data_IF_674410724852
#
_entry.id   IF_674410724852
#
_cell.length_a   1.000
_cell.length_b   1.000
_cell.length_c   1.000
_cell.angle_alpha   90.00
_cell.angle_beta   90.00
_cell.angle_gamma   90.00
#
_symmetry.space_group_name_H-M   'P 1'
#
loop_
_entity.id
_entity.type
_entity.pdbx_description
1 polymer ?
#
# COMPACT_ATOMS: atom_id res chain seq x y z
N UNK A 1 -7.37 40.10 8.02
CA UNK A 1 -7.00 40.77 9.13
C UNK A 1 -7.36 39.76 10.10
N UNK A 2 -6.35 38.16 10.23
CA UNK A 2 -7.19 36.82 10.18
C UNK A 2 -5.38 35.88 10.14
N UNK A 3 -4.07 36.58 10.53
CA UNK A 3 -2.99 35.70 9.84
C UNK A 3 -2.16 36.43 8.78
N UNK A 4 -1.64 38.01 8.97
CA UNK A 4 -1.15 38.43 8.12
C UNK A 4 0.50 37.79 7.86
N UNK A 5 0.34 37.88 6.79
CA UNK A 5 1.77 38.14 5.79
C UNK A 5 1.08 38.22 4.17
N UNK A 6 1.49 38.70 2.99
CA UNK A 6 2.97 39.52 3.07
C UNK A 6 2.74 40.80 2.99
N UNK A 7 3.71 41.82 2.97
CA UNK A 7 2.94 42.77 3.78
C UNK A 7 4.51 43.88 3.23
N UNK A 8 4.87 45.21 2.56
CA UNK A 8 6.09 45.23 1.72
C UNK A 8 5.93 46.42 0.43
N UNK A 9 7.08 47.21 0.23
CA UNK A 9 7.26 47.41 -1.45
C UNK A 9 7.71 45.95 -2.01
N UNK A 10 7.04 46.01 -3.04
CA UNK A 10 7.07 45.39 -4.09
C UNK A 10 6.00 44.35 -4.37
N UNK A 11 4.44 44.59 -3.66
CA UNK A 11 3.66 43.44 -3.08
C UNK A 11 2.47 43.87 -3.76
N UNK A 12 1.89 43.22 -4.36
CA UNK A 12 0.33 42.79 -4.80
C UNK A 12 -0.64 42.20 -4.43
N UNK A 13 -1.61 42.81 -3.48
CA UNK A 13 -2.39 42.58 -2.57
C UNK A 13 -3.81 42.76 -3.16
N UNK A 14 -4.35 41.51 -3.27
CA UNK A 14 -6.00 41.43 -3.50
C UNK A 14 -7.25 41.40 -2.31
N UNK A 15 -7.83 41.87 -1.61
CA UNK A 15 -8.86 42.16 -0.96
C UNK A 15 -10.27 42.04 -1.70
N UNK A 16 -10.98 41.19 -2.03
CA UNK A 16 -12.41 40.63 -2.08
C UNK A 16 -13.19 39.94 -1.38
N UNK A 17 -14.34 40.48 -1.04
CA UNK A 17 -15.22 39.61 -0.38
C UNK A 17 -15.92 38.45 -0.95
N UNK A 18 -16.66 38.57 -2.44
CA UNK A 18 -16.82 38.05 -3.62
C UNK A 18 -15.85 37.15 -3.88
N UNK A 19 -14.80 37.25 -3.60
CA UNK A 19 -14.29 36.03 -4.54
C UNK A 19 -13.11 36.66 -5.47
N UNK A 20 -12.27 36.18 -6.16
CA UNK A 20 -11.24 36.79 -7.25
C UNK A 20 -11.34 35.77 -8.17
N UNK A 21 -11.40 36.04 -9.57
CA UNK A 21 -10.97 35.52 -10.55
C UNK A 21 -10.05 35.97 -11.77
N UNK A 22 -9.50 34.67 -12.32
CA UNK A 22 -8.47 34.92 -13.48
C UNK A 22 -8.81 34.30 -14.80
N UNK A 23 -8.77 34.55 -15.52
CA UNK A 23 -9.00 34.46 -17.10
C UNK A 23 -8.17 34.29 -18.04
N UNK A 24 -7.94 33.36 -18.68
CA UNK A 24 -6.65 33.48 -19.53
C UNK A 24 -7.08 32.07 -20.66
N UNK A 25 -7.55 32.78 -21.55
CA UNK A 25 -8.40 32.29 -23.04
C UNK A 25 -9.68 30.91 -22.44
N UNK A 26 -9.62 30.06 -22.75
CA UNK A 26 -10.49 29.06 -22.23
C UNK A 26 -10.44 28.89 -20.72
N UNK A 27 -9.41 29.23 -20.03
CA UNK A 27 -9.38 28.66 -18.62
C UNK A 27 -10.13 29.59 -17.84
N UNK A 28 -10.60 29.09 -16.75
CA UNK A 28 -10.45 30.43 -15.32
C UNK A 28 -10.21 29.80 -14.58
N UNK A 29 -9.89 30.51 -13.36
CA UNK A 29 -9.09 29.93 -11.86
C UNK A 29 -9.48 30.83 -10.89
N UNK A 30 -10.11 30.53 -9.90
CA UNK A 30 -10.41 31.43 -8.85
C UNK A 30 -11.30 30.76 -7.63
N UNK A 31 -10.82 31.70 -6.96
CA UNK A 31 -11.29 31.50 -5.12
C UNK A 31 -12.88 32.13 -5.04
N UNK A 32 -13.96 31.85 -4.37
CA UNK A 32 -14.87 32.02 -4.14
C UNK A 32 -14.84 32.67 -2.80
N UNK A 33 -15.64 34.05 -2.39
CA UNK A 33 -15.98 34.85 -1.16
C UNK A 33 -16.16 33.85 -0.30
N UNK A 34 -15.11 33.81 1.38
CA UNK A 34 -15.49 32.94 2.21
C UNK A 34 -14.54 31.36 2.13
N UNK A 35 -13.68 31.17 1.03
CA UNK A 35 -12.78 30.51 0.85
C UNK A 35 -11.64 30.95 0.55
N UNK A 36 -10.52 30.07 0.39
CA UNK A 36 -9.07 29.80 0.44
C UNK A 36 -8.51 29.15 -0.83
N UNK A 37 -9.42 28.30 -1.37
CA UNK A 37 -8.66 26.82 -2.15
C UNK A 37 -9.19 27.58 -3.34
N UNK A 38 -8.15 27.46 -4.81
CA UNK A 38 -8.24 27.63 -5.73
C UNK A 38 -9.18 26.93 -6.33
N UNK A 39 -9.80 27.48 -7.32
CA UNK A 39 -11.29 26.46 -8.31
C UNK A 39 -10.60 26.67 -9.48
N UNK A 40 -10.14 25.07 -10.62
CA UNK A 40 -9.56 25.28 -11.85
C UNK A 40 -10.55 25.09 -12.53
N UNK A 41 -11.33 25.52 -13.65
CA UNK A 41 -11.96 24.77 -14.87
C UNK A 41 -11.62 23.45 -15.62
N UNK A 42 -12.06 22.61 -15.16
CA UNK A 42 -11.98 21.05 -15.47
C UNK A 42 -13.09 20.25 -15.84
N UNK A 43 -13.45 21.12 -16.46
CA UNK A 43 -15.13 20.11 -17.16
C UNK A 43 -15.02 19.36 -17.96
N UNK A 44 -15.42 18.57 -18.43
CA UNK A 44 -15.59 17.59 -20.00
C UNK A 44 -15.42 18.30 -20.90
N UNK A 45 -16.39 19.33 -20.92
CA UNK A 45 -17.40 19.96 -22.24
C UNK A 45 -15.89 21.09 -22.40
N UNK A 46 -15.41 21.71 -21.38
CA UNK A 46 -14.25 22.45 -21.87
C UNK A 46 -12.78 21.70 -22.22
N UNK A 47 -12.59 20.12 -22.34
CA UNK A 47 -11.15 19.46 -23.20
C UNK A 47 -11.75 18.57 -24.30
N UNK A 48 -10.69 18.70 -24.90
CA UNK A 48 -11.13 17.83 -26.32
C UNK A 48 -9.77 16.55 -26.07
N UNK A 49 -9.57 16.03 -27.35
CA UNK A 49 -8.36 15.03 -27.38
C UNK A 49 -8.09 14.18 -26.38
N UNK A 50 -9.14 13.83 -25.41
CA UNK A 50 -8.65 12.96 -24.04
C UNK A 50 -8.71 11.76 -24.10
N UNK A 51 -7.67 11.27 -23.85
CA UNK A 51 -7.12 9.96 -24.00
C UNK A 51 -6.38 9.55 -22.58
N UNK A 52 -6.91 7.92 -22.27
CA UNK A 52 -7.11 7.52 -20.49
C UNK A 52 -5.29 7.64 -20.71
N UNK A 53 -4.92 7.59 -19.70
CA UNK A 53 -3.48 6.87 -19.45
C UNK A 53 -2.92 5.50 -18.67
N UNK A 54 -1.84 5.29 -19.15
CA UNK A 54 -1.90 3.90 -18.28
C UNK A 54 -1.33 4.40 -17.08
N UNK A 55 -1.89 3.77 -16.10
CA UNK A 55 -1.72 4.19 -14.78
C UNK A 55 -0.15 3.15 -13.83
N UNK A 56 0.05 2.33 -14.31
CA UNK A 56 1.28 1.11 -14.17
C UNK A 56 2.77 2.03 -14.79
N UNK A 57 2.45 2.61 -16.06
CA UNK A 57 3.49 3.24 -16.62
C UNK A 57 3.50 4.65 -16.00
N UNK A 58 2.39 5.45 -15.58
CA UNK A 58 2.74 7.00 -14.90
C UNK A 58 3.62 6.39 -13.57
N UNK A 59 3.09 4.79 -12.86
CA UNK A 59 3.73 5.07 -11.51
C UNK A 59 5.15 4.62 -11.77
N UNK A 60 5.94 3.83 -13.05
CA UNK A 60 6.63 3.67 -12.86
C UNK A 60 7.63 5.03 -13.43
N UNK A 61 7.32 6.49 -14.14
CA UNK A 61 7.80 7.10 -14.28
C UNK A 61 7.74 8.37 -12.94
N UNK A 62 7.22 7.86 -12.27
CA UNK A 62 6.97 8.55 -10.52
C UNK A 62 8.24 8.11 -9.66
N UNK A 63 8.29 6.47 -10.33
CA UNK A 63 9.19 5.74 -9.25
C UNK A 63 10.95 5.96 -9.96
N UNK A 64 10.95 6.16 -10.67
CA UNK A 64 12.00 6.62 -11.78
C UNK A 64 12.50 8.09 -11.06
N UNK A 65 11.67 8.92 -11.20
CA UNK A 65 12.01 10.53 -10.92
C UNK A 65 12.87 10.68 -9.77
N UNK A 66 13.84 11.85 -9.74
CA UNK A 66 13.79 12.04 -8.35
C UNK A 66 12.95 13.04 -7.78
N UNK A 67 13.08 13.03 -6.12
CA UNK A 67 12.61 14.14 -5.55
C UNK A 67 13.22 14.65 -4.34
N UNK A 68 13.57 15.95 -4.65
CA UNK A 68 14.52 16.89 -3.40
C UNK A 68 13.86 17.79 -3.06
N UNK A 69 14.59 18.09 -1.94
CA UNK A 69 14.48 19.09 -1.27
C UNK A 69 15.60 20.37 -2.17
N UNK A 70 14.56 21.59 -1.99
CA UNK A 70 15.45 22.84 -2.66
C UNK A 70 14.76 23.89 -2.25
N UNK A 71 15.67 25.02 -2.50
CA UNK A 71 15.41 26.71 -2.41
C UNK A 71 15.56 27.25 -3.57
N UNK A 72 14.49 28.18 -3.68
CA UNK A 72 15.00 29.27 -5.35
C UNK A 72 16.61 30.14 -4.53
N UNK A 73 16.82 30.65 -5.33
CA UNK A 73 18.05 31.12 -5.46
C UNK A 73 17.84 32.56 -5.21
N UNK A 74 18.24 33.35 -3.51
CA UNK A 74 17.97 34.71 -3.03
C UNK A 74 19.44 35.80 -4.79
N UNK A 75 18.39 36.91 -4.18
CA UNK A 75 19.24 37.95 -4.93
C UNK A 75 21.20 37.92 -4.80
N UNK A 76 21.56 37.03 -3.21
CA UNK A 76 23.13 37.55 -3.16
C UNK A 76 23.78 35.80 -3.59
N UNK A 77 22.61 35.24 -4.51
CA UNK A 77 23.17 33.76 -5.05
C UNK A 77 22.85 32.81 -4.05
N UNK A 78 22.59 33.29 -2.94
CA UNK A 78 22.75 32.16 -1.72
C UNK A 78 20.92 31.53 -1.50
N UNK A 79 20.70 30.76 -0.85
CA UNK A 79 19.54 29.81 -1.01
C UNK A 79 18.18 31.38 -0.10
N UNK A 80 17.10 31.42 -0.69
CA UNK A 80 16.39 32.20 -0.72
C UNK A 80 15.75 31.97 0.95
N UNK A 81 15.63 31.12 1.56
CA UNK A 81 15.54 30.30 2.94
C UNK A 81 13.95 29.96 3.18
N UNK A 82 13.96 29.53 1.87
CA UNK A 82 12.32 29.02 1.77
C UNK A 82 13.02 27.45 1.16
N UNK A 83 12.62 26.54 2.00
CA UNK A 83 12.86 25.16 1.56
C UNK A 83 11.31 24.46 1.14
N UNK A 84 11.77 23.50 -0.32
CA UNK A 84 9.91 23.04 -0.92
C UNK A 84 10.70 22.04 -1.32
N UNK A 85 9.84 21.31 -1.86
CA UNK A 85 10.08 19.51 -1.91
C UNK A 85 9.25 19.36 -3.28
N UNK A 86 10.04 18.48 -4.00
CA UNK A 86 9.53 18.33 -5.14
C UNK A 86 10.28 17.91 -6.10
N UNK A 87 10.49 17.30 -7.53
CA UNK A 87 11.26 16.67 -8.27
C UNK A 87 11.50 18.54 -9.33
N UNK A 88 12.54 18.39 -9.89
CA UNK A 88 13.04 19.40 -11.01
C UNK A 88 11.77 19.68 -12.11
N UNK A 89 11.74 20.28 -12.73
CA UNK A 89 11.14 20.54 -14.00
C UNK A 89 11.34 19.54 -15.30
N UNK A 90 12.65 19.65 -15.65
CA UNK A 90 13.16 18.83 -16.25
C UNK A 90 13.30 17.42 -16.52
N UNK A 91 13.19 17.28 -15.21
CA UNK A 91 13.07 15.75 -14.93
C UNK A 91 11.62 14.91 -15.00
N UNK A 92 10.82 16.05 -14.57
CA UNK A 92 9.57 15.95 -14.99
C UNK A 92 8.59 15.53 -15.87
N UNK A 93 9.35 16.58 -16.82
CA UNK A 93 9.27 16.86 -18.36
C UNK A 93 9.89 15.65 -19.23
N UNK A 94 10.86 15.07 -18.79
CA UNK A 94 11.70 13.62 -19.53
C UNK A 94 10.55 12.44 -19.39
N UNK A 95 10.13 12.59 -17.61
CA UNK A 95 9.58 11.16 -17.40
C UNK A 95 8.27 11.47 -17.93
N UNK A 96 7.18 12.67 -18.35
CA UNK A 96 5.80 12.34 -18.81
C UNK A 96 5.42 13.86 -19.90
N UNK A 97 6.63 14.03 -20.50
CA UNK A 97 5.83 15.01 -21.62
C UNK A 97 4.93 16.18 -21.99
N UNK A 98 4.50 16.15 -20.85
CA UNK A 98 3.21 17.23 -20.29
C UNK A 98 3.54 18.65 -20.44
N UNK A 99 2.69 19.72 -20.54
CA UNK A 99 2.88 20.72 -20.64
C UNK A 99 3.75 21.58 -21.66
N UNK A 100 3.49 23.11 -21.55
CA UNK A 100 4.18 24.11 -22.14
C UNK A 100 5.82 24.57 -22.33
N UNK A 101 6.31 23.49 -21.37
CA UNK A 101 7.63 24.30 -21.17
C UNK A 101 8.60 22.73 -20.35
N UNK A 102 9.62 22.57 -20.52
CA UNK A 102 10.50 21.37 -20.11
C UNK A 102 11.07 22.06 -18.14
N UNK A 103 10.88 23.83 -17.91
CA UNK A 103 11.19 24.29 -17.00
C UNK A 103 10.13 25.05 -15.72
N UNK A 104 8.70 24.60 -16.42
CA UNK A 104 7.84 24.49 -15.40
C UNK A 104 6.95 23.59 -15.27
N UNK A 105 6.40 23.15 -13.73
CA UNK A 105 5.57 22.43 -13.46
C UNK A 105 4.32 23.07 -12.99
N UNK A 106 3.29 22.67 -14.09
CA UNK A 106 1.51 22.49 -14.25
C UNK A 106 1.36 22.53 -12.48
N UNK A 107 0.90 22.69 -12.22
CA UNK A 107 0.16 22.11 -10.78
C UNK A 107 -1.04 21.03 -11.29
N UNK A 108 -1.43 21.34 -12.24
CA UNK A 108 -2.95 20.62 -13.16
C UNK A 108 -2.38 19.14 -13.33
N UNK A 109 -0.87 19.50 -14.15
CA UNK A 109 0.02 18.38 -14.56
C UNK A 109 0.36 17.09 -13.52
N UNK A 110 0.89 18.01 -12.32
CA UNK A 110 1.81 17.38 -11.08
C UNK A 110 0.40 16.64 -10.66
N UNK A 111 -0.56 17.05 -9.97
CA UNK A 111 -1.81 16.78 -9.49
C UNK A 111 -2.48 15.21 -10.52
N UNK A 112 -2.27 15.39 -11.63
CA UNK A 112 -2.84 14.48 -12.52
C UNK A 112 -2.05 13.40 -12.68
N UNK A 113 -0.66 13.49 -12.44
CA UNK A 113 0.34 12.55 -12.11
C UNK A 113 0.35 11.86 -11.04
N UNK A 114 0.23 12.35 -9.86
CA UNK A 114 -0.04 12.02 -8.69
C UNK A 114 -1.43 11.05 -8.43
N UNK A 115 -2.18 11.18 -9.13
CA UNK A 115 -3.71 11.17 -8.89
C UNK A 115 -3.44 9.21 -9.78
N UNK A 116 -2.54 9.54 -11.15
CA UNK A 116 -2.45 7.96 -12.02
C UNK A 116 -1.24 7.14 -11.13
N UNK A 117 -0.64 8.19 -10.75
CA UNK A 117 0.70 6.74 -9.98
C UNK A 117 -0.34 6.53 -8.60
N UNK A 118 -1.08 6.84 -8.21
CA UNK A 118 -2.10 6.32 -6.69
C UNK A 118 -2.91 5.09 -7.62
N UNK A 119 -3.35 5.56 -8.31
CA UNK A 119 -4.47 4.26 -9.17
C UNK A 119 -2.89 3.08 -9.79
N UNK A 120 -1.74 3.54 -10.61
CA UNK A 120 -0.90 2.27 -10.49
C UNK A 120 -0.39 1.59 -9.12
N UNK A 121 -0.58 2.50 -8.07
CA UNK A 121 0.09 1.45 -6.79
C UNK A 121 -1.41 0.99 -6.66
N UNK A 122 -2.58 1.03 -6.38
CA UNK A 122 -3.62 0.22 -6.36
C UNK A 122 -3.65 -0.62 -7.03
N UNK A 123 -3.33 -0.65 -8.18
CA UNK A 123 -3.84 -2.04 -9.15
C UNK A 123 -1.98 -3.15 -8.58
N UNK A 124 -0.94 -2.22 -8.69
CA UNK A 124 0.23 -3.30 -8.54
C UNK A 124 -0.34 -4.16 -7.08
N UNK A 125 -0.85 -3.05 -5.69
CA UNK A 125 -1.36 -3.80 -4.33
C UNK A 125 -2.53 -5.70 -4.83
N UNK A 126 -3.11 -4.96 -5.35
CA UNK A 126 -4.16 -5.71 -5.80
C UNK A 126 -3.55 -6.70 -6.51
N UNK A 127 -3.02 -6.92 -7.52
CA UNK A 127 -2.01 -8.28 -8.29
C UNK A 127 -1.20 -8.95 -6.88
N UNK A 128 -0.55 -7.93 -6.17
CA UNK A 128 -0.17 -8.51 -5.08
C UNK A 128 -0.71 -9.49 -3.85
N UNK A 129 -1.95 -9.06 -4.02
CA UNK A 129 -2.73 -9.97 -2.76
C UNK A 129 -3.52 -10.84 -3.28
N UNK A 130 -3.55 -11.05 -4.67
CA UNK A 130 -4.10 -12.41 -5.40
C UNK A 130 -3.29 -13.22 -5.32
N UNK A 131 -1.27 -12.80 -5.49
CA UNK A 131 -0.75 -13.80 -5.64
C UNK A 131 -0.22 -14.28 -4.28
N UNK A 132 -0.64 -13.50 -3.27
CA UNK A 132 0.20 -13.91 -1.65
C UNK A 132 -1.41 -14.80 -1.38
N UNK A 133 -2.32 -15.41 -2.26
CA UNK A 133 -3.61 -15.80 -1.72
C UNK A 133 -3.63 -16.92 -2.63
N UNK A 134 -3.27 -17.21 -3.78
CA UNK A 134 -2.68 -18.43 -4.84
C UNK A 134 -1.31 -19.24 -3.87
N UNK A 135 -0.49 -18.18 -3.32
CA UNK A 135 0.35 -19.08 -2.78
C UNK A 135 0.23 -20.02 -1.20
N UNK A 136 -0.71 -19.01 -0.63
CA UNK A 136 -1.01 -19.86 0.50
C UNK A 136 -2.42 -20.84 0.68
N UNK A 137 -2.74 -20.79 -0.78
CA UNK A 137 -3.48 -22.35 -1.10
C UNK A 137 -2.65 -23.08 -1.55
N UNK A 138 -1.95 -22.68 -2.57
CA UNK A 138 -0.43 -23.38 -2.55
C UNK A 138 -0.07 -24.63 -1.46
N UNK A 139 0.67 -23.45 -0.35
CA UNK A 139 1.25 -23.97 1.12
C UNK A 139 0.15 -25.42 1.49
N UNK A 140 -0.94 -24.28 1.40
CA UNK A 140 -2.26 -25.73 2.21
C UNK A 140 -1.89 -26.80 1.50
N UNK A 141 -2.03 -26.91 0.40
CA UNK A 141 -2.50 -28.09 -0.61
C UNK A 141 -1.03 -29.04 0.02
N UNK A 142 -0.01 -28.42 -0.42
CA UNK A 142 1.38 -29.86 -0.36
C UNK A 142 1.78 -29.58 1.48
N UNK A 143 1.05 -29.05 2.46
CA UNK A 143 1.09 -28.88 3.86
C UNK A 143 0.37 -30.77 3.73
N UNK A 144 -1.26 -29.99 3.45
CA UNK A 144 -2.07 -31.73 3.34
C UNK A 144 -1.07 -32.73 2.57
N UNK A 145 -0.63 -32.85 1.18
CA UNK A 145 0.12 -33.92 0.49
C UNK A 145 1.28 -34.46 1.83
N UNK A 146 2.27 -33.62 1.99
CA UNK A 146 3.09 -33.89 2.77
C UNK A 146 2.64 -34.89 4.25
N UNK A 147 1.14 -34.14 4.91
CA UNK A 147 0.92 -35.16 5.65
C UNK A 147 0.28 -36.93 5.51
N UNK A 148 -0.35 -36.31 3.96
CA UNK A 148 -0.73 -37.76 3.83
C UNK A 148 0.52 -39.02 3.37
N UNK A 149 1.40 -37.88 2.79
CA UNK A 149 2.62 -38.69 2.10
C UNK A 149 3.16 -39.56 3.86
N UNK A 150 3.26 -38.32 4.84
CA UNK A 150 3.77 -39.19 6.20
C UNK A 150 3.07 -40.42 6.72
N UNK A 151 1.70 -40.55 6.50
CA UNK A 151 0.61 -41.31 7.38
C UNK A 151 1.29 -42.13 6.17
N UNK A 152 0.95 -42.37 4.55
CA UNK A 152 1.30 -43.48 3.85
C UNK A 152 2.97 -44.33 4.42
N UNK A 153 3.73 -43.35 4.64
CA UNK A 153 5.27 -44.35 4.71
C UNK A 153 5.31 -44.49 6.44
N UNK A 154 4.49 -44.09 6.99
CA UNK A 154 4.34 -44.74 8.20
C UNK A 154 3.51 -46.16 8.32
N UNK A 155 2.67 -46.31 7.64
CA UNK A 155 1.90 -47.27 6.84
C UNK A 155 2.79 -48.58 6.50
N UNK A 156 3.37 -48.24 5.66
CA UNK A 156 4.38 -49.21 4.62
C UNK A 156 5.36 -49.46 5.53
N UNK A 157 5.93 -48.44 7.04
CA UNK A 157 6.85 -49.28 7.56
C UNK A 157 6.42 -50.34 8.73
N UNK A 158 5.50 -50.02 9.25
CA UNK A 158 4.58 -50.96 9.77
C UNK A 158 4.02 -51.91 9.51
N UNK A 159 3.95 -52.06 7.83
CA UNK A 159 3.79 -53.26 6.98
C UNK A 159 4.99 -53.91 7.03
N UNK A 160 6.32 -53.50 6.72
CA UNK A 160 7.67 -54.12 6.87
C UNK A 160 7.78 -54.87 7.90
N UNK A 161 7.58 -53.95 9.26
CA UNK A 161 7.90 -54.25 10.44
C UNK A 161 7.22 -55.83 10.93
N UNK A 162 5.93 -56.14 10.37
CA UNK A 162 5.19 -57.55 10.61
C UNK A 162 5.35 -58.26 9.71
N UNK A 163 6.23 -57.98 8.21
CA UNK A 163 6.89 -58.71 7.09
C UNK A 163 8.25 -59.73 7.94
N UNK A 164 8.99 -58.74 8.30
CA UNK A 164 10.36 -59.29 8.56
C UNK A 164 9.88 -59.95 10.12
N UNK A 165 9.27 -59.12 10.95
CA UNK A 165 8.73 -60.12 12.08
C UNK A 165 8.23 -61.40 12.16
N UNK A 166 7.81 -62.20 10.63
CA UNK A 166 7.29 -63.36 10.42
C UNK A 166 7.90 -64.58 10.14
N UNK A 167 9.48 -64.23 9.83
CA UNK A 167 10.57 -65.07 9.85
C UNK A 167 11.84 -65.73 11.06
N UNK A 168 10.77 -65.25 12.29
CA UNK A 168 11.52 -65.83 13.34
C UNK A 168 10.97 -66.87 13.82
N UNK A 169 11.18 -67.98 12.78
CA UNK A 169 11.10 -69.21 12.93
C UNK A 169 11.65 -69.81 14.77
N UNK A 170 10.83 -70.70 15.41
CA UNK A 170 11.44 -71.59 16.11
C UNK A 170 12.54 -71.56 16.33
N UNK A 171 13.06 -72.07 17.50
CA UNK A 171 13.52 -72.63 18.54
C UNK A 171 14.83 -71.73 19.03
N UNK A 172 14.88 -71.32 20.16
CA UNK A 172 15.81 -72.48 21.19
C UNK A 172 15.63 -72.13 22.74
N UNK A 173 15.16 -72.66 23.59
CA UNK A 173 14.61 -72.68 24.97
C UNK A 173 16.19 -72.61 26.12
N UNK A 174 15.73 -71.49 26.78
CA UNK A 174 15.99 -72.37 28.24
C UNK A 174 17.15 -70.76 28.48
N UNK A 175 16.66 -70.14 29.89
CA UNK A 175 17.55 -69.91 31.04
C UNK A 175 17.48 -68.33 31.24
N UNK A 176 17.27 -68.22 32.24
CA UNK A 176 17.78 -67.25 33.95
C UNK A 176 18.02 -65.69 33.70
N UNK A 177 16.91 -65.06 34.35
CA UNK A 177 17.01 -64.37 35.36
C UNK A 177 18.43 -63.27 35.38
N UNK A 178 18.26 -61.94 35.70
CA UNK A 178 18.00 -61.05 37.13
C UNK A 178 19.12 -59.69 36.47
N UNK A 179 18.23 -58.63 36.88
CA UNK A 179 19.44 -57.67 38.00
C UNK A 179 19.43 -56.64 36.68
N UNK A 180 18.89 -55.02 37.20
CA UNK A 180 19.27 -53.90 36.46
C UNK A 180 18.12 -53.11 36.72
N UNK A 181 17.88 -52.57 37.98
CA UNK A 181 17.06 -51.24 38.28
C UNK A 181 17.61 -50.18 37.77
N UNK A 182 18.13 -49.43 36.68
CA UNK A 182 18.31 -47.69 36.82
C UNK A 182 17.30 -46.78 36.10
N UNK A 183 16.64 -45.81 37.36
CA UNK A 183 15.57 -44.79 37.46
C UNK A 183 16.47 -43.72 36.58
N UNK A 184 16.47 -43.27 36.08
CA UNK A 184 16.43 -41.75 35.13
C UNK A 184 15.38 -41.08 34.96
N UNK A 185 14.90 -40.32 36.24
CA UNK A 185 13.95 -39.19 36.51
C UNK A 185 14.68 -38.27 35.93
N UNK A 186 14.05 -37.23 35.40
CA UNK A 186 13.97 -35.82 34.72
C UNK A 186 12.96 -35.30 34.10
N UNK A 187 12.21 -33.92 34.71
CA UNK A 187 10.41 -33.56 34.27
C UNK A 187 10.90 -32.05 33.54
N UNK A 188 10.04 -32.22 33.05
CA UNK A 188 9.76 -30.61 32.43
C UNK A 188 10.23 -30.06 31.05
N UNK A 189 9.60 -29.75 30.16
CA UNK A 189 8.45 -28.66 30.34
C UNK A 189 7.05 -28.18 29.63
N UNK A 190 6.13 -27.95 29.77
CA UNK A 190 4.82 -27.56 29.34
C UNK A 190 5.61 -25.94 28.67
N UNK A 191 4.83 -25.42 28.05
CA UNK A 191 4.22 -24.29 27.96
C UNK A 191 4.57 -23.58 26.57
N UNK A 192 3.29 -23.42 25.62
CA UNK A 192 2.73 -21.91 25.02
C UNK A 192 1.81 -22.50 24.29
N UNK A 193 0.44 -22.34 25.41
CA UNK A 193 -0.72 -21.87 24.88
C UNK A 193 -0.90 -20.75 24.35
N UNK A 194 -0.44 -20.21 23.03
CA UNK A 194 -0.57 -18.97 22.44
C UNK A 194 -2.34 -18.88 22.11
N UNK A 195 -3.33 -17.91 23.06
CA UNK A 195 -4.45 -17.28 22.31
C UNK A 195 -4.05 -16.21 21.99
N UNK A 196 -5.04 -15.83 21.35
CA UNK A 196 -5.14 -14.84 20.62
C UNK A 196 -6.58 -14.91 19.81
N UNK A 197 -7.66 -14.02 20.59
CA UNK A 197 -8.42 -13.24 20.39
C UNK A 197 -9.37 -13.11 18.53
N UNK A 198 -10.88 -13.79 18.91
CA UNK A 198 -11.73 -13.26 18.20
C UNK A 198 -12.28 -11.87 18.61
N UNK A 199 -12.67 -11.07 17.15
CA UNK A 199 -12.79 -9.97 17.35
C UNK A 199 -14.64 -9.60 16.63
N UNK A 200 -15.59 -10.13 17.58
CA UNK A 200 -16.46 -9.98 16.71
C UNK A 200 -17.02 -8.33 17.13
N UNK A 201 -17.33 -8.37 15.85
CA UNK A 201 -18.30 -6.78 15.92
C UNK A 201 -19.87 -7.31 15.14
N UNK A 202 -20.48 -7.12 15.99
CA UNK A 202 -22.07 -7.25 15.81
C UNK A 202 -22.27 -6.10 15.36
N UNK A 203 -23.08 -5.68 13.95
CA UNK A 203 -24.27 -4.21 13.40
C UNK A 203 -25.57 -4.77 13.80
N UNK A 204 -25.60 -4.19 14.56
CA UNK A 204 -27.21 -4.25 15.06
C UNK A 204 -27.91 -3.18 14.02
N UNK A 205 -28.78 -3.59 13.37
CA UNK A 205 -29.94 -2.52 12.74
C UNK A 205 -31.05 -2.16 14.13
N UNK A 206 -31.08 -0.41 13.86
CA UNK A 206 -32.18 0.22 13.95
C UNK A 206 -32.78 0.93 13.24
N UNK A 207 -33.39 0.69 12.39
CA UNK A 207 -34.92 1.84 11.77
C UNK A 207 -35.23 2.14 13.04
N UNK A 208 -35.34 3.91 12.88
CA UNK A 208 -36.88 5.09 12.81
C UNK A 208 -36.51 6.17 12.49
N UNK A 209 -37.78 6.68 11.62
CA UNK A 209 -38.32 7.66 11.03
C UNK A 209 -38.11 8.73 12.45
N UNK A 210 -38.29 9.93 11.08
CA UNK A 210 -38.58 11.82 12.04
C UNK A 210 -39.02 11.87 10.60
N UNK A 211 -39.86 12.38 10.19
CA UNK A 211 -40.24 13.86 9.19
C UNK A 211 -40.93 14.82 9.66
N UNK A 212 -40.83 15.98 9.18
CA UNK A 212 -41.32 17.17 9.37
C UNK A 212 -40.86 18.21 7.82
N UNK A 213 -41.34 18.53 7.25
CA UNK A 213 -42.92 19.42 6.86
C UNK A 213 -41.89 20.86 7.28
N UNK A 214 -41.48 21.66 6.26
CA UNK A 214 -42.08 22.96 6.15
C UNK A 214 -41.48 23.66 4.78
#
# INVERSE_FOLDING_TARGET
>A
MNGSGVTGAETFHVKATGGVRFITGGGTTYISGGSTGWSTTSTRSAKTNVEPVEPSAVLEGVESMPVATWEYTGDDGDGAGTTHIGPMAEDFHEAFDVGDSDRHINSINADGVALAAIKGLAERLDEREERLDDQRGRLDELEAENEALRERLDALEARRLAADGGDADSGIDGGDTDSGIDEVDDPGTEGDDGAAAGVSKTVAGSESAGGEVR
#
